data_IF_558489108894
#
_entry.id   IF_558489108894
#
_cell.length_a   1.000
_cell.length_b   1.000
_cell.length_c   1.000
_cell.angle_alpha   90.00
_cell.angle_beta   90.00
_cell.angle_gamma   90.00
#
_symmetry.space_group_name_H-M   'P 1'
#
loop_
_entity.id
_entity.type
_entity.pdbx_description
1 polymer ?
#
# COMPACT_ATOMS: atom_id res chain seq x y z
N UNK A 1 -8.29 32.97 26.67
CA UNK A 1 -8.23 31.14 25.86
C UNK A 1 -8.80 31.85 24.63
N UNK A 2 -8.14 31.40 23.53
CA UNK A 2 -8.63 31.50 22.55
C UNK A 2 -9.50 30.72 21.72
N UNK A 3 -11.26 30.79 21.21
CA UNK A 3 -11.86 29.49 21.27
C UNK A 3 -11.46 29.37 19.78
N UNK A 4 -11.56 27.77 19.61
CA UNK A 4 -10.73 27.75 18.20
C UNK A 4 -12.34 26.82 17.37
N UNK A 5 -12.79 28.02 16.55
CA UNK A 5 -13.88 27.85 15.25
C UNK A 5 -13.16 27.16 15.04
N UNK A 6 -13.63 25.75 14.75
CA UNK A 6 -13.72 25.07 13.91
C UNK A 6 -14.29 25.11 12.98
N UNK A 7 -14.81 26.09 12.10
CA UNK A 7 -15.54 25.72 10.67
C UNK A 7 -15.57 24.64 10.00
N UNK A 8 -16.54 23.73 10.40
CA UNK A 8 -17.15 22.53 10.11
C UNK A 8 -17.26 23.20 8.37
N UNK A 9 -16.89 22.57 7.21
CA UNK A 9 -16.67 22.44 5.80
C UNK A 9 -17.76 22.32 5.43
N UNK A 10 -18.93 23.16 4.75
CA UNK A 10 -19.68 23.12 4.30
C UNK A 10 -20.24 21.79 3.22
N UNK A 11 -21.24 20.93 3.45
CA UNK A 11 -21.91 20.09 2.10
C UNK A 11 -21.32 20.00 0.98
N UNK A 12 -21.56 21.13 0.28
CA UNK A 12 -20.70 21.31 -1.14
C UNK A 12 -19.29 21.06 -0.66
N UNK A 13 -18.80 21.87 -0.03
CA UNK A 13 -17.10 21.87 -0.04
C UNK A 13 -16.63 20.34 0.54
N UNK A 14 -17.13 19.83 1.14
CA UNK A 14 -17.43 17.87 1.97
C UNK A 14 -17.42 17.30 0.78
N UNK A 15 -18.38 17.67 -0.43
CA UNK A 15 -18.70 16.51 -1.28
C UNK A 15 -17.50 17.18 -2.77
N UNK A 16 -17.35 17.99 -2.71
CA UNK A 16 -15.71 18.64 -3.43
C UNK A 16 -14.80 17.82 -3.30
N UNK A 17 -14.35 18.09 -2.10
CA UNK A 17 -13.15 16.95 -1.26
C UNK A 17 -13.27 16.00 -1.28
N UNK A 18 -14.21 15.32 -1.22
CA UNK A 18 -14.32 13.38 -1.61
C UNK A 18 -14.19 13.65 -2.68
N UNK A 19 -14.91 13.85 -3.91
CA UNK A 19 -14.42 13.89 -5.55
C UNK A 19 -13.06 13.77 -5.38
N UNK A 20 -12.72 15.14 -5.30
CA UNK A 20 -11.23 15.15 -6.06
C UNK A 20 -10.92 14.28 -5.29
N UNK A 21 -10.81 13.70 -4.24
CA UNK A 21 -10.04 12.37 -3.63
C UNK A 21 -9.96 11.08 -4.25
N UNK A 22 -11.22 11.10 -5.03
CA UNK A 22 -11.73 9.56 -6.25
C UNK A 22 -10.63 9.77 -7.19
N UNK A 23 -9.24 8.65 -7.21
CA UNK A 23 -8.67 8.48 -8.51
C UNK A 23 -9.21 8.58 -10.37
N UNK A 24 -8.12 8.66 -11.13
CA UNK A 24 -8.49 9.51 -12.56
C UNK A 24 -10.04 8.32 -12.71
N UNK A 25 -9.37 7.22 -13.37
CA UNK A 25 -10.07 5.90 -13.82
C UNK A 25 -11.03 5.56 -13.39
N UNK A 26 -11.49 5.22 -11.87
CA UNK A 26 -12.53 5.27 -10.72
C UNK A 26 -13.55 5.78 -10.95
N UNK A 27 -13.54 7.60 -10.89
CA UNK A 27 -14.20 8.51 -10.98
C UNK A 27 -14.79 8.41 -12.84
N UNK A 28 -13.78 8.23 -13.60
CA UNK A 28 -14.35 7.86 -15.11
C UNK A 28 -14.99 6.68 -14.94
N UNK A 29 -14.92 6.04 -15.03
CA UNK A 29 -15.70 4.65 -14.74
C UNK A 29 -17.30 4.94 -14.20
N UNK A 30 -17.16 5.53 -12.63
CA UNK A 30 -18.58 6.29 -12.42
C UNK A 30 -19.21 6.79 -13.38
N UNK A 31 -18.49 7.75 -14.07
CA UNK A 31 -19.24 9.08 -14.61
C UNK A 31 -19.65 8.10 -15.94
N UNK A 32 -18.81 7.42 -16.63
CA UNK A 32 -19.50 6.41 -17.38
C UNK A 32 -20.97 5.56 -17.63
N UNK A 33 -20.90 4.92 -16.18
CA UNK A 33 -21.65 4.24 -15.54
C UNK A 33 -23.41 5.10 -15.43
N UNK A 34 -22.77 6.13 -14.48
CA UNK A 34 -23.67 7.06 -14.35
C UNK A 34 -24.40 7.87 -15.68
N UNK A 35 -23.75 8.00 -16.47
CA UNK A 35 -24.30 8.94 -17.80
C UNK A 35 -25.11 7.61 -18.85
N UNK A 36 -24.46 6.93 -19.02
CA UNK A 36 -25.38 5.46 -19.86
C UNK A 36 -26.63 5.16 -19.28
N UNK A 37 -26.60 5.19 -17.55
CA UNK A 37 -27.75 4.64 -17.16
C UNK A 37 -28.61 5.94 -17.02
N UNK A 38 -28.56 7.25 -17.33
CA UNK A 38 -29.39 8.50 -17.22
C UNK A 38 -29.81 8.80 -18.79
N UNK A 39 -29.21 8.31 -19.56
CA UNK A 39 -29.10 7.97 -21.19
C UNK A 39 -30.41 7.41 -21.07
N UNK A 40 -30.17 6.09 -20.52
CA UNK A 40 -30.99 4.82 -20.92
C UNK A 40 -32.44 5.33 -19.89
N UNK A 41 -32.12 6.04 -19.02
CA UNK A 41 -33.65 6.28 -18.46
C UNK A 41 -34.60 7.84 -19.16
N UNK A 42 -33.55 8.61 -20.13
CA UNK A 42 -33.94 9.81 -20.27
C UNK A 42 -34.68 9.47 -22.07
N UNK A 43 -34.36 8.38 -22.55
CA UNK A 43 -34.20 7.34 -23.60
C UNK A 43 -35.50 6.38 -23.43
N UNK A 44 -35.80 6.14 -22.28
CA UNK A 44 -37.05 4.76 -22.18
C UNK A 44 -36.17 3.15 -22.67
N UNK A 45 -34.91 2.74 -22.51
CA UNK A 45 -33.90 1.97 -22.89
C UNK A 45 -34.31 1.44 -21.91
N UNK A 46 -35.32 0.29 -22.23
CA UNK A 46 -35.25 -0.87 -21.20
C UNK A 46 -34.96 -2.26 -21.88
N UNK A 47 -34.54 -2.31 -22.93
CA UNK A 47 -34.22 -3.80 -23.73
C UNK A 47 -32.75 -3.73 -23.99
N UNK A 48 -31.98 -4.25 -22.77
CA UNK A 48 -30.80 -5.07 -22.73
C UNK A 48 -30.17 -5.85 -23.87
N UNK A 49 -31.22 -6.51 -23.94
CA UNK A 49 -30.93 -7.77 -24.91
C UNK A 49 -29.83 -8.14 -26.17
N UNK A 50 -29.60 -6.51 -26.78
CA UNK A 50 -28.24 -6.51 -27.81
C UNK A 50 -27.29 -5.86 -27.22
N UNK A 51 -27.18 -5.89 -25.81
CA UNK A 51 -26.08 -5.26 -25.12
C UNK A 51 -25.17 -6.43 -24.11
N UNK A 52 -26.46 -6.69 -23.34
CA UNK A 52 -26.26 -8.32 -21.99
C UNK A 52 -25.22 -8.72 -22.37
N UNK A 53 -24.30 -9.69 -21.14
CA UNK A 53 -23.67 -10.49 -21.79
C UNK A 53 -24.62 -12.37 -21.66
N UNK A 54 -24.58 -12.72 -22.66
CA UNK A 54 -25.31 -13.85 -22.99
C UNK A 54 -24.53 -14.82 -24.02
N UNK A 55 -24.55 -16.00 -23.15
CA UNK A 55 -23.37 -16.60 -23.34
C UNK A 55 -23.69 -17.44 -25.09
N UNK A 56 -25.18 -17.85 -24.93
CA UNK A 56 -25.31 -17.99 -26.28
C UNK A 56 -24.79 -17.68 -27.85
N UNK A 57 -25.19 -15.90 -27.52
CA UNK A 57 -24.91 -15.15 -28.69
C UNK A 57 -23.61 -15.21 -28.47
N UNK A 58 -23.00 -15.01 -27.47
CA UNK A 58 -21.22 -14.64 -27.56
C UNK A 58 -20.90 -16.02 -28.07
N UNK A 59 -21.15 -17.36 -27.89
CA UNK A 59 -20.40 -18.27 -28.66
C UNK A 59 -21.13 -18.57 -30.00
N UNK A 60 -22.71 -18.70 -30.46
CA UNK A 60 -23.03 -19.30 -32.01
C UNK A 60 -23.00 -17.82 -32.56
N UNK A 61 -22.73 -16.68 -32.00
CA UNK A 61 -22.60 -15.42 -33.21
C UNK A 61 -21.90 -14.90 -32.94
N UNK A 62 -20.52 -15.00 -31.89
CA UNK A 62 -19.19 -14.61 -31.64
C UNK A 62 -19.63 -13.14 -31.35
N UNK A 63 -20.29 -12.45 -30.87
CA UNK A 63 -20.37 -11.18 -30.19
C UNK A 63 -19.71 -10.76 -29.26
N UNK A 64 -18.34 -11.24 -29.65
CA UNK A 64 -17.50 -10.68 -27.95
C UNK A 64 -17.57 -9.36 -27.42
N UNK A 65 -18.16 -8.05 -28.02
CA UNK A 65 -18.00 -7.33 -27.79
C UNK A 65 -19.13 -6.90 -26.45
N UNK A 66 -19.96 -8.04 -26.04
CA UNK A 66 -21.25 -8.18 -25.00
C UNK A 66 -20.39 -8.13 -23.65
N UNK A 67 -19.12 -8.83 -23.67
CA UNK A 67 -17.93 -9.10 -22.27
C UNK A 67 -17.63 -7.21 -22.10
N UNK A 68 -17.68 -6.65 -22.91
CA UNK A 68 -17.52 -5.26 -22.20
C UNK A 68 -17.96 -4.60 -22.32
N UNK A 69 -19.44 -4.24 -23.15
CA UNK A 69 -20.54 -3.30 -23.07
C UNK A 69 -21.48 -3.79 -22.04
N UNK A 70 -21.29 -5.00 -21.02
CA UNK A 70 -22.62 -5.47 -20.31
C UNK A 70 -21.93 -5.06 -18.97
N UNK A 71 -20.46 -4.94 -18.32
CA UNK A 71 -20.48 -3.98 -17.54
C UNK A 71 -21.00 -2.74 -17.09
N UNK A 72 -21.05 -1.89 -18.32
CA UNK A 72 -21.25 -0.54 -18.22
C UNK A 72 -22.96 -0.30 -18.10
N UNK A 73 -23.50 -1.03 -18.23
CA UNK A 73 -25.04 -0.54 -18.50
C UNK A 73 -25.50 -1.61 -17.41
N UNK A 74 -26.86 -1.14 -16.54
CA UNK A 74 -27.16 -1.06 -15.55
C UNK A 74 -28.53 -1.03 -15.57
N UNK A 75 -29.43 -2.08 -14.71
CA UNK A 75 -31.38 -2.07 -15.29
C UNK A 75 -31.55 -1.50 -14.20
N UNK A 76 -31.29 -1.12 -13.47
CA UNK A 76 -32.07 -0.02 -12.37
C UNK A 76 -31.42 0.86 -11.48
N UNK A 77 -32.29 1.73 -11.11
CA UNK A 77 -31.23 3.43 -10.25
C UNK A 77 -30.55 2.13 -8.96
N UNK A 78 -31.04 1.28 -8.24
CA UNK A 78 -30.63 1.13 -7.08
C UNK A 78 -28.99 0.16 -7.30
N UNK A 79 -29.36 -0.93 -8.64
CA UNK A 79 -28.15 -1.54 -9.15
C UNK A 79 -27.05 -0.55 -9.39
N UNK A 80 -27.03 0.45 -10.19
CA UNK A 80 -25.66 1.70 -10.50
C UNK A 80 -25.59 2.23 -9.46
N UNK A 81 -26.60 2.56 -8.60
CA UNK A 81 -25.81 3.43 -7.38
C UNK A 81 -25.44 2.29 -6.12
N UNK A 82 -25.49 1.41 -5.92
CA UNK A 82 -25.07 0.38 -4.90
C UNK A 82 -23.42 -0.32 -5.61
N UNK A 83 -23.32 -0.67 -7.19
CA UNK A 83 -22.31 -0.85 -7.79
C UNK A 83 -20.74 0.64 -7.40
N UNK A 84 -21.68 1.74 -7.98
CA UNK A 84 -20.92 2.86 -7.63
C UNK A 84 -20.37 3.14 -6.70
N UNK A 85 -21.20 3.03 -6.04
CA UNK A 85 -21.10 3.40 -4.18
C UNK A 85 -19.74 1.83 -3.53
N UNK A 86 -19.72 0.73 -3.90
CA UNK A 86 -18.76 -0.07 -3.91
C UNK A 86 -17.93 -0.27 -4.65
N UNK A 87 -18.05 0.47 -6.05
CA UNK A 87 -16.92 1.21 -7.14
C UNK A 87 -15.45 1.67 -6.17
N UNK A 88 -16.35 2.98 -5.85
CA UNK A 88 -15.55 4.42 -5.36
C UNK A 88 -14.39 3.91 -4.86
N UNK A 89 -14.19 3.17 -3.50
CA UNK A 89 -13.90 2.96 -2.54
C UNK A 89 -12.64 1.72 -3.08
N UNK A 90 -13.48 0.24 -3.50
CA UNK A 90 -12.49 -0.45 -3.81
C UNK A 90 -11.27 -0.19 -4.89
N UNK A 91 -12.37 0.21 -5.78
CA UNK A 91 -11.38 0.98 -7.07
C UNK A 91 -10.33 2.17 -6.78
N UNK A 92 -10.51 2.57 -5.77
CA UNK A 92 -9.90 3.80 -5.72
C UNK A 92 -8.31 3.37 -4.98
N UNK A 93 -8.29 2.39 -4.21
CA UNK A 93 -7.60 1.67 -3.61
C UNK A 93 -6.63 1.47 -4.29
N UNK A 94 -7.00 0.26 -5.11
CA UNK A 94 -6.29 -0.45 -5.98
C UNK A 94 -5.68 0.36 -7.34
N UNK A 95 -6.45 1.31 -7.86
CA UNK A 95 -5.84 2.29 -8.56
C UNK A 95 -4.65 2.92 -7.77
N UNK A 96 -4.47 3.12 -6.55
CA UNK A 96 -3.66 4.49 -6.05
C UNK A 96 -2.29 2.90 -5.83
N UNK A 97 -2.69 1.85 -5.77
CA UNK A 97 -1.93 0.69 -5.37
C UNK A 97 -0.91 0.01 -7.21
N UNK A 98 -1.65 0.36 -8.14
CA UNK A 98 -1.64 -0.44 -9.21
C UNK A 98 -1.17 1.03 -10.25
N UNK A 99 -1.45 1.93 -10.20
CA UNK A 99 -1.59 2.98 -11.45
C UNK A 99 -3.05 2.64 -12.41
N UNK A 100 -2.92 4.11 -13.21
CA UNK A 100 -4.39 4.03 -13.56
C UNK A 100 -4.49 3.21 -15.04
N UNK A 101 -2.99 2.83 -15.45
CA UNK A 101 -3.46 2.10 -16.75
C UNK A 101 -3.34 0.67 -15.86
N UNK A 102 -2.43 0.29 -15.06
CA UNK A 102 -2.76 -0.72 -14.94
C UNK A 102 -4.08 -1.51 -14.43
N UNK A 103 -4.48 -0.84 -13.60
CA UNK A 103 -6.02 -0.97 -13.09
C UNK A 103 -6.85 -1.20 -14.09
N UNK A 104 -6.70 0.01 -15.65
CA UNK A 104 -7.65 -0.69 -16.73
C UNK A 104 -7.16 -1.89 -17.40
N UNK A 105 -5.88 -2.29 -17.67
CA UNK A 105 -5.54 -3.72 -17.65
C UNK A 105 -6.12 -4.84 -17.00
N UNK A 106 -5.87 -4.52 -15.77
CA UNK A 106 -6.71 -5.55 -14.86
C UNK A 106 -8.26 -5.78 -14.51
N UNK A 107 -8.97 -4.14 -14.75
CA UNK A 107 -10.77 -4.35 -15.43
C UNK A 107 -10.63 -5.09 -16.34
N UNK A 108 -10.11 -4.60 -17.50
CA UNK A 108 -10.18 -5.55 -18.90
C UNK A 108 -9.98 -7.02 -18.74
N UNK A 109 -8.75 -7.48 -18.56
CA UNK A 109 -8.24 -8.79 -18.26
C UNK A 109 -9.87 -9.68 -16.83
N UNK A 110 -10.28 -8.85 -16.19
CA UNK A 110 -11.22 -9.11 -15.41
C UNK A 110 -12.62 -9.71 -15.75
N UNK A 111 -13.04 -8.64 -17.22
CA UNK A 111 -14.50 -8.87 -17.33
C UNK A 111 -14.31 -10.02 -18.50
N UNK A 112 -12.49 -9.90 -19.12
CA UNK A 112 -12.92 -11.31 -20.01
C UNK A 112 -12.45 -12.61 -19.15
N UNK A 113 -12.14 -12.91 -17.91
CA UNK A 113 -12.18 -13.95 -17.08
C UNK A 113 -13.52 -14.59 -16.41
N UNK A 114 -14.22 -13.22 -15.93
CA UNK A 114 -15.77 -13.20 -15.85
C UNK A 114 -16.29 -13.89 -16.70
N UNK A 115 -16.05 -13.66 -17.94
CA UNK A 115 -17.22 -13.78 -19.31
C UNK A 115 -16.54 -15.04 -19.21
N UNK A 116 -15.28 -15.47 -19.61
CA UNK A 116 -15.13 -17.16 -19.87
C UNK A 116 -15.93 -18.04 -18.14
N UNK A 117 -15.19 -17.62 -17.12
CA UNK A 117 -16.03 -18.36 -16.61
C UNK A 117 -17.60 -18.82 -16.34
N UNK A 118 -18.39 -17.37 -16.49
CA UNK A 118 -19.76 -17.55 -16.71
C UNK A 118 -20.09 -18.80 -17.94
N UNK A 119 -19.28 -18.30 -19.26
CA UNK A 119 -19.31 -19.39 -20.80
C UNK A 119 -19.22 -20.78 -20.11
N UNK A 120 -17.96 -21.04 -19.34
CA UNK A 120 -17.64 -22.51 -18.91
C UNK A 120 -18.87 -22.96 -17.78
N UNK A 121 -19.25 -22.69 -16.76
CA UNK A 121 -20.72 -22.61 -16.16
C UNK A 121 -21.37 -23.16 -16.91
N UNK A 122 -21.95 -21.97 -17.81
CA UNK A 122 -23.49 -22.16 -18.55
C UNK A 122 -23.26 -23.18 -19.69
N UNK A 123 -22.02 -23.19 -20.32
CA UNK A 123 -21.81 -24.45 -21.26
C UNK A 123 -21.83 -26.00 -20.20
N UNK A 124 -21.44 -26.29 -19.24
CA UNK A 124 -21.51 -27.26 -18.07
C UNK A 124 -23.04 -27.94 -17.75
N UNK A 125 -23.31 -26.85 -17.60
CA UNK A 125 -24.87 -26.95 -16.79
C UNK A 125 -26.07 -27.38 -17.76
N UNK A 126 -25.81 -26.57 -19.12
CA UNK A 126 -26.29 -26.80 -20.24
C UNK A 126 -26.39 -27.91 -20.67
N UNK A 127 -25.19 -28.84 -21.13
CA UNK A 127 -24.72 -29.97 -21.57
C UNK A 127 -24.49 -30.93 -20.54
N UNK A 128 -24.98 -30.76 -19.16
CA UNK A 128 -25.05 -31.72 -17.98
C UNK A 128 -25.62 -32.52 -18.31
N UNK A 129 -25.55 -34.43 -17.97
CA UNK A 129 -26.01 -35.12 -18.96
C UNK A 129 -26.65 -36.12 -17.61
N UNK A 130 -27.13 -35.47 -16.70
CA UNK A 130 -28.12 -36.08 -15.87
C UNK A 130 -29.20 -35.23 -15.60
N UNK A 131 -29.04 -33.62 -15.97
CA UNK A 131 -29.94 -32.60 -15.38
C UNK A 131 -29.43 -31.09 -16.48
N UNK A 132 -29.99 -31.69 -18.00
CA UNK A 132 -29.31 -31.06 -19.36
C UNK A 132 -30.48 -29.21 -18.79
N UNK A 133 -29.50 -28.03 -18.46
CA UNK A 133 -30.22 -26.91 -18.05
C UNK A 133 -30.32 -25.37 -18.92
N UNK A 134 -31.00 -25.36 -19.99
CA UNK A 134 -29.89 -24.66 -21.06
C UNK A 134 -30.31 -23.09 -21.08
N UNK A 135 -31.40 -23.11 -19.79
CA UNK A 135 -32.14 -21.22 -19.53
C UNK A 135 -30.13 -20.39 -19.31
N UNK A 136 -29.68 -21.25 -18.45
CA UNK A 136 -28.17 -20.08 -18.26
C UNK A 136 -27.50 -19.93 -19.59
N UNK A 137 -27.40 -20.56 -20.41
CA UNK A 137 -27.11 -20.08 -22.01
C UNK A 137 -27.62 -19.31 -22.15
N UNK A 138 -28.74 -18.58 -22.38
CA UNK A 138 -29.42 -17.37 -22.39
C UNK A 138 -29.85 -16.57 -21.53
N UNK A 139 -29.27 -16.14 -20.06
CA UNK A 139 -29.14 -15.70 -19.22
C UNK A 139 -28.79 -14.37 -19.83
N UNK A 140 -29.49 -13.61 -19.51
CA UNK A 140 -28.66 -12.21 -20.02
C UNK A 140 -28.23 -11.04 -18.75
N UNK A 141 -26.83 -10.93 -18.75
CA UNK A 141 -26.71 -10.61 -17.34
C UNK A 141 -25.77 -9.29 -17.91
N UNK A 142 -25.85 -8.15 -17.10
CA UNK A 142 -25.39 -6.76 -17.00
C UNK A 142 -25.16 -6.26 -15.58
N UNK A 143 -23.90 -5.10 -15.31
CA UNK A 143 -23.76 -4.22 -14.68
C UNK A 143 -21.99 -4.57 -13.90
N UNK A 144 -21.84 -3.96 -13.59
CA UNK A 144 -19.69 -3.92 -13.25
C UNK A 144 -19.87 -4.42 -11.97
N UNK A 145 -21.14 -5.00 -11.14
CA UNK A 145 -20.94 -6.29 -10.35
C UNK A 145 -19.89 -7.28 -10.18
N UNK A 146 -19.56 -7.79 -11.30
CA UNK A 146 -19.16 -9.00 -11.33
C UNK A 146 -17.24 -8.96 -11.40
N UNK A 147 -17.37 -7.15 -11.91
CA UNK A 147 -16.14 -6.77 -11.62
C UNK A 147 -15.60 -6.30 -10.12
N UNK A 148 -16.56 -5.83 -9.46
CA UNK A 148 -16.76 -5.74 -8.02
C UNK A 148 -16.43 -6.42 -7.16
N UNK A 149 -16.85 -8.20 -7.48
CA UNK A 149 -16.47 -9.24 -6.59
C UNK A 149 -15.16 -9.89 -6.76
N UNK A 150 -14.83 -9.79 -7.96
CA UNK A 150 -13.57 -9.51 -8.42
C UNK A 150 -12.42 -8.65 -7.41
N UNK A 151 -12.63 -7.36 -7.78
CA UNK A 151 -11.81 -6.64 -6.98
C UNK A 151 -12.08 -6.86 -5.64
N UNK A 152 -13.04 -6.98 -4.69
CA UNK A 152 -13.74 -7.43 -3.26
C UNK A 152 -12.14 -8.38 -3.02
N UNK A 153 -12.09 -9.72 -3.50
CA UNK A 153 -11.31 -10.81 -3.54
C UNK A 153 -9.85 -10.18 -3.54
N UNK A 154 -9.60 -9.81 -4.66
CA UNK A 154 -8.01 -9.20 -5.11
C UNK A 154 -7.71 -8.22 -3.87
N UNK A 155 -8.51 -7.36 -3.36
CA UNK A 155 -7.66 -6.07 -2.23
C UNK A 155 -8.18 -6.89 -1.10
N UNK A 156 -9.07 -7.75 -0.44
CA UNK A 156 -9.26 -8.65 0.13
C UNK A 156 -7.39 -9.13 0.82
N UNK A 157 -6.93 -9.30 -0.62
CA UNK A 157 -5.55 -10.32 -0.67
C UNK A 157 -4.76 -9.45 -0.48
N UNK A 158 -4.82 -8.07 -0.71
CA UNK A 158 -3.52 -7.38 -0.60
C UNK A 158 -3.87 -6.75 0.61
N UNK A 159 -4.84 -6.43 1.11
CA UNK A 159 -4.67 -5.33 2.58
C UNK A 159 -4.47 -6.09 3.75
N UNK A 160 -4.37 -7.20 3.63
CA UNK A 160 -4.08 -8.27 5.17
C UNK A 160 -5.05 -8.19 5.94
N UNK A 161 -6.46 -7.25 5.94
CA UNK A 161 -7.36 -7.31 6.36
C UNK A 161 -8.16 -8.64 7.07
N UNK A 162 -8.46 -8.85 8.27
CA UNK A 162 -8.77 -9.64 9.48
C UNK A 162 -10.46 -9.93 9.15
N UNK A 163 -10.92 -8.72 8.96
CA UNK A 163 -12.92 -8.99 9.09
C UNK A 163 -12.83 -7.64 8.44
N UNK A 164 -14.42 -7.40 8.15
CA UNK A 164 -14.97 -6.51 7.22
C UNK A 164 -16.69 -6.33 7.57
N UNK A 165 -17.08 -5.21 7.65
CA UNK A 165 -18.63 -4.72 8.02
C UNK A 165 -19.69 -5.43 6.80
N UNK A 166 -20.26 -5.83 6.99
CA UNK A 166 -21.47 -6.06 6.04
C UNK A 166 -22.50 -4.66 6.29
N UNK A 167 -22.70 -4.35 4.99
CA UNK A 167 -23.47 -2.47 5.29
C UNK A 167 -23.10 -1.87 6.82
N UNK A 168 -22.35 -2.32 7.48
CA UNK A 168 -22.20 -1.49 8.96
C UNK A 168 -22.97 -2.32 10.07
N UNK A 169 -23.51 -3.65 9.72
CA UNK A 169 -24.52 -4.06 10.64
C UNK A 169 -23.61 -5.54 11.55
N UNK A 170 -22.77 -5.79 10.56
CA UNK A 170 -22.60 -6.85 11.40
C UNK A 170 -20.49 -7.01 10.99
N UNK A 171 -19.78 -7.47 11.60
CA UNK A 171 -18.76 -7.79 10.77
C UNK A 171 -17.92 -9.34 10.71
N UNK A 172 -17.50 -9.97 9.74
CA UNK A 172 -17.46 -11.22 9.35
C UNK A 172 -15.91 -11.30 8.83
N UNK A 173 -15.19 -12.60 9.00
CA UNK A 173 -13.96 -13.09 8.68
C UNK A 173 -13.57 -12.14 6.95
N UNK A 174 -12.76 -11.68 6.73
CA UNK A 174 -12.57 -11.16 5.67
C UNK A 174 -12.44 -12.07 4.50
N UNK A 175 -11.75 -13.13 4.66
CA UNK A 175 -11.96 -14.88 3.67
C UNK A 175 -13.33 -14.90 3.50
N UNK A 176 -14.47 -14.83 4.03
CA UNK A 176 -15.99 -15.20 3.68
C UNK A 176 -16.56 -14.03 3.33
N UNK A 177 -16.11 -13.32 3.16
CA UNK A 177 -16.71 -11.23 3.11
C UNK A 177 -17.35 -11.49 1.67
N UNK A 178 -16.56 -12.00 0.41
CA UNK A 178 -17.32 -12.12 -0.52
C UNK A 178 -18.54 -13.06 -0.72
N UNK A 179 -18.47 -14.32 -0.02
CA UNK A 179 -19.48 -15.21 -0.26
C UNK A 179 -20.86 -15.30 0.63
N UNK A 180 -20.40 -13.85 1.79
CA UNK A 180 -21.57 -13.54 2.64
C UNK A 180 -22.19 -12.50 1.79
N UNK A 181 -21.60 -11.55 1.29
CA UNK A 181 -22.01 -10.73 0.33
C UNK A 181 -23.27 -11.01 -0.89
N UNK A 182 -22.30 -12.35 -1.74
CA UNK A 182 -23.04 -12.40 -2.76
C UNK A 182 -24.30 -13.38 -1.95
N UNK A 183 -24.49 -13.81 -0.98
CA UNK A 183 -25.70 -14.88 -0.09
C UNK A 183 -26.76 -13.44 0.27
N UNK A 184 -26.09 -12.63 0.77
CA UNK A 184 -26.93 -11.16 1.35
C UNK A 184 -27.63 -10.48 0.07
N UNK A 185 -26.88 -10.24 -1.03
CA UNK A 185 -27.38 -9.61 -2.05
C UNK A 185 -27.76 -10.29 -3.57
N UNK A 186 -28.08 -11.72 -3.39
CA UNK A 186 -29.43 -12.65 -3.78
C UNK A 186 -30.40 -12.52 -3.01
N UNK A 187 -30.68 -12.07 -1.81
CA UNK A 187 -31.69 -11.98 -0.96
C UNK A 187 -32.37 -10.74 -0.70
N UNK A 188 -31.53 -10.01 -0.95
CA UNK A 188 -31.94 -8.37 -1.37
C UNK A 188 -32.27 -7.52 -2.76
N UNK A 189 -31.26 -8.55 -3.74
CA UNK A 189 -31.66 -8.45 -5.47
C UNK A 189 -32.13 -9.65 -6.15
N UNK A 190 -33.27 -10.23 -5.96
CA UNK A 190 -32.93 -11.47 -6.64
C UNK A 190 -32.86 -11.46 -8.31
N UNK A 191 -33.15 -10.00 -8.97
CA UNK A 191 -33.42 -10.15 -10.05
C UNK A 191 -31.93 -9.64 -10.75
N UNK A 192 -30.76 -9.77 -10.00
CA UNK A 192 -29.73 -10.00 -10.60
C UNK A 192 -28.66 -11.09 -10.30
N UNK A 193 -27.80 -11.51 -11.02
CA UNK A 193 -27.34 -12.88 -11.80
C UNK A 193 -26.29 -13.29 -10.72
N UNK A 194 -26.67 -13.93 -10.41
CA UNK A 194 -26.07 -14.87 -9.38
C UNK A 194 -24.68 -15.65 -9.96
N UNK A 195 -24.82 -16.06 -11.23
CA UNK A 195 -23.83 -16.75 -11.67
C UNK A 195 -22.62 -15.50 -11.97
N UNK A 196 -23.07 -14.20 -12.40
CA UNK A 196 -22.14 -13.18 -13.03
C UNK A 196 -21.41 -12.35 -11.63
N UNK A 197 -22.33 -12.76 -10.26
CA UNK A 197 -21.26 -12.04 -9.18
C UNK A 197 -20.56 -13.38 -8.78
N UNK A 198 -20.72 -14.57 -8.64
CA UNK A 198 -19.92 -15.88 -8.35
C UNK A 198 -18.72 -16.16 -9.35
N UNK A 199 -19.01 -15.65 -11.05
CA UNK A 199 -17.94 -15.67 -11.90
C UNK A 199 -16.70 -14.76 -11.42
N UNK A 200 -17.43 -13.39 -11.23
CA UNK A 200 -16.45 -12.31 -10.43
C UNK A 200 -15.66 -12.85 -9.32
N UNK A 201 -16.12 -13.56 -8.42
CA UNK A 201 -15.69 -13.98 -7.10
C UNK A 201 -14.56 -15.01 -7.66
N UNK A 202 -14.66 -16.21 -8.58
CA UNK A 202 -13.56 -17.37 -9.06
C UNK A 202 -12.91 -16.20 -9.93
N UNK A 203 -13.14 -15.38 -10.65
CA UNK A 203 -11.84 -14.73 -10.92
C UNK A 203 -10.99 -13.76 -10.27
N UNK A 204 -11.14 -12.95 -9.20
CA UNK A 204 -10.80 -12.47 -8.19
C UNK A 204 -9.58 -13.70 -7.57
N UNK A 205 -10.08 -15.00 -7.49
CA UNK A 205 -8.88 -15.16 -6.99
C UNK A 205 -8.51 -16.36 -7.99
N UNK A 206 -9.09 -16.37 -9.28
CA UNK A 206 -7.93 -16.81 -9.94
C UNK A 206 -6.65 -15.52 -10.62
N UNK A 207 -7.04 -14.20 -10.15
CA UNK A 207 -6.14 -13.48 -10.63
C UNK A 207 -4.89 -13.37 -9.27
N UNK A 208 -5.76 -13.19 -7.55
CA UNK A 208 -4.96 -13.26 -6.41
C UNK A 208 -4.26 -15.05 -6.30
N UNK A 209 -4.33 -15.48 -7.27
CA UNK A 209 -3.30 -17.00 -7.09
C UNK A 209 -2.73 -17.03 -8.15
N UNK A 210 -2.53 -15.84 -8.69
CA UNK A 210 -1.23 -15.56 -10.04
C UNK A 210 -1.70 -16.46 -11.18
N UNK A 211 -3.04 -16.81 -11.40
CA UNK A 211 -3.38 -17.88 -12.48
C UNK A 211 -2.83 -16.96 -14.13
N UNK A 212 -3.29 -15.88 -14.21
CA UNK A 212 -3.05 -14.72 -15.12
C UNK A 212 -1.93 -14.41 -14.89
N UNK A 213 -0.16 -14.44 -14.38
CA UNK A 213 0.80 -13.82 -14.60
C UNK A 213 1.49 -13.88 -15.61
N UNK A 214 0.98 -14.85 -16.73
CA UNK A 214 1.72 -15.00 -18.39
C UNK A 214 0.86 -13.79 -18.91
N UNK A 215 -0.53 -13.38 -18.61
CA UNK A 215 -1.35 -12.29 -19.18
C UNK A 215 -0.08 -10.59 -18.93
N UNK A 216 -0.27 -10.43 -17.65
CA UNK A 216 0.38 -9.47 -17.06
C UNK A 216 1.87 -9.39 -17.59
N UNK A 217 1.61 -7.79 -18.55
CA UNK A 217 2.90 -7.45 -18.87
C UNK A 217 3.73 -6.78 -17.32
N UNK A 218 4.82 -6.72 -18.29
CA UNK A 218 5.96 -5.88 -16.97
C UNK A 218 5.46 -4.10 -17.08
N UNK A 219 6.06 -3.25 -15.98
CA UNK A 219 6.14 -2.08 -15.89
C UNK A 219 6.68 -1.31 -17.04
N UNK A 220 7.49 -1.86 -18.19
CA UNK A 220 7.61 -1.19 -18.82
C UNK A 220 6.37 -1.09 -20.64
N UNK A 221 5.85 -2.22 -20.05
CA UNK A 221 4.80 -1.86 -21.34
C UNK A 221 4.06 -0.68 -20.94
N UNK A 222 3.44 -0.49 -19.02
CA UNK A 222 2.53 0.49 -18.82
C UNK A 222 2.99 1.76 -18.92
N UNK A 223 4.45 1.51 -18.67
CA UNK A 223 5.48 3.15 -18.69
C UNK A 223 5.71 3.57 -20.53
N UNK A 224 5.52 2.37 -21.91
CA UNK A 224 5.34 2.55 -22.78
C UNK A 224 4.17 3.20 -23.32
N UNK A 225 3.21 3.33 -22.78
CA UNK A 225 1.28 3.12 -22.76
C UNK A 225 1.43 4.52 -22.02
N UNK A 226 1.62 4.76 -21.17
CA UNK A 226 1.80 6.15 -20.25
C UNK A 226 2.60 7.44 -20.83
N UNK A 227 3.70 6.78 -21.93
CA UNK A 227 4.29 7.63 -22.63
C UNK A 227 3.90 8.01 -24.25
N UNK A 228 3.24 7.56 -24.53
CA UNK A 228 2.06 7.26 -25.65
C UNK A 228 1.73 9.10 -25.56
N UNK A 229 1.84 9.49 -27.02
CA UNK A 229 1.02 10.79 -27.11
C UNK A 229 -0.30 10.34 -26.97
N UNK A 230 -0.92 9.64 -27.54
CA UNK A 230 -2.45 9.51 -27.04
C UNK A 230 -2.92 9.73 -25.75
N UNK A 231 -1.98 9.30 -24.90
CA UNK A 231 -2.65 9.05 -23.39
C UNK A 231 -2.49 10.93 -23.15
N UNK A 232 -1.06 11.67 -24.04
CA UNK A 232 -0.71 12.20 -23.13
C UNK A 232 -1.44 13.44 -22.71
N UNK A 233 -2.95 13.58 -23.05
CA UNK A 233 -4.12 14.39 -22.22
C UNK A 233 -4.68 14.00 -21.02
N UNK A 234 -4.60 12.45 -21.00
CA UNK A 234 -5.40 11.91 -19.86
C UNK A 234 -3.68 11.89 -18.68
N UNK A 235 -2.75 11.61 -19.07
CA UNK A 235 -1.73 11.44 -17.99
C UNK A 235 -1.72 12.97 -17.12
N UNK A 236 -1.80 14.16 -18.19
CA UNK A 236 -2.02 15.59 -17.49
C UNK A 236 -3.29 15.77 -16.41
N UNK A 237 -3.97 15.11 -16.45
CA UNK A 237 -5.44 15.15 -15.34
C UNK A 237 -4.65 14.77 -13.83
N UNK A 238 -4.75 16.12 -13.19
CA UNK A 238 -3.94 16.17 -11.82
C UNK A 238 -4.61 14.56 -11.27
N UNK A 239 -5.78 13.97 -11.47
CA UNK A 239 -5.87 12.71 -10.86
C UNK A 239 -5.30 11.78 -11.34
N UNK A 240 -4.41 11.47 -12.17
CA UNK A 240 -3.84 10.40 -12.84
C UNK A 240 -3.02 9.87 -11.80
N UNK A 241 -2.88 8.69 -11.91
CA UNK A 241 -1.89 7.81 -11.09
C UNK A 241 -0.83 7.28 -12.15
N UNK A 242 0.29 7.55 -12.04
CA UNK A 242 1.33 6.45 -12.88
C UNK A 242 1.84 5.48 -12.21
N UNK A 243 2.03 4.43 -13.33
CA UNK A 243 2.51 2.82 -12.99
C UNK A 243 4.04 3.36 -12.72
N UNK A 244 4.33 4.00 -10.97
CA UNK A 244 5.44 3.42 -10.78
C UNK A 244 6.19 2.13 -10.57
N UNK A 245 7.70 2.28 -11.63
CA UNK A 245 8.18 0.78 -11.79
C UNK A 245 8.68 0.07 -10.37
N UNK A 246 7.95 0.24 -9.35
CA UNK A 246 8.69 -0.71 -8.24
C UNK A 246 7.64 -1.72 -8.10
N UNK A 247 8.25 -2.72 -7.96
CA UNK A 247 7.17 -4.29 -7.75
C UNK A 247 6.72 -3.98 -6.81
N UNK A 248 4.85 -4.62 -6.49
CA UNK A 248 3.57 -4.53 -6.10
C UNK A 248 3.87 -5.76 -4.38
N UNK A 249 5.32 -5.22 -4.05
CA UNK A 249 5.51 -5.96 -2.76
C UNK A 249 6.53 -4.82 -1.61
N UNK A 250 5.43 -3.54 -1.57
CA UNK A 250 6.01 -3.10 -0.41
C UNK A 250 5.36 -1.78 -1.13
N UNK A 251 3.79 -1.42 -0.46
CA UNK A 251 3.51 -0.28 -0.32
C UNK A 251 2.21 0.18 1.03
N UNK A 252 3.34 0.86 1.77
CA UNK A 252 2.59 0.86 3.10
C UNK A 252 2.96 2.27 3.16
N UNK A 253 1.78 3.04 2.93
CA UNK A 253 1.97 4.43 3.26
C UNK A 253 2.32 5.07 4.99
N UNK A 254 3.31 5.15 4.89
CA UNK A 254 4.15 5.93 6.07
C UNK A 254 3.78 7.31 5.83
N UNK A 255 2.85 7.60 7.11
CA UNK A 255 2.65 8.88 8.31
C UNK A 255 3.47 9.34 8.76
N UNK A 256 4.56 10.20 8.63
CA UNK A 256 6.07 10.54 9.02
C UNK A 256 5.85 11.43 10.71
N UNK A 257 6.11 9.90 11.17
CA UNK A 257 5.78 10.30 12.11
C UNK A 257 7.95 10.38 12.94
N UNK A 258 8.37 11.25 13.45
CA UNK A 258 9.67 11.39 13.39
C UNK A 258 10.01 10.69 14.51
N UNK A 259 10.70 9.62 14.92
CA UNK A 259 11.80 9.01 16.42
C UNK A 259 12.88 8.34 15.76
N UNK A 260 13.73 7.83 16.41
CA UNK A 260 14.66 7.54 16.22
C UNK A 260 15.22 5.76 16.05
N UNK A 261 15.86 5.25 15.22
CA UNK A 261 16.54 3.86 15.64
C UNK A 261 16.17 2.88 16.62
N UNK A 262 15.76 1.35 16.93
CA UNK A 262 16.75 0.41 15.75
C UNK A 262 15.76 -0.72 15.71
N UNK A 263 15.94 -1.63 15.13
CA UNK A 263 17.48 -2.26 15.06
C UNK A 263 17.47 -3.41 13.17
N UNK A 264 17.69 -4.21 13.28
CA UNK A 264 17.27 -5.38 12.01
C UNK A 264 17.10 -6.65 12.16
N UNK A 265 17.09 -7.77 11.04
CA UNK A 265 17.11 -8.91 10.80
C UNK A 265 15.45 -9.58 10.85
N UNK A 266 15.10 -10.47 9.79
CA UNK A 266 15.50 -11.40 8.96
C UNK A 266 15.31 -11.67 8.33
N UNK A 267 16.43 -12.85 7.23
CA UNK A 267 16.68 -12.89 6.03
C UNK A 267 16.10 -14.19 5.52
N UNK A 268 15.53 -14.25 4.07
CA UNK A 268 14.81 -15.42 3.84
C UNK A 268 15.61 -16.90 3.58
N UNK A 269 14.79 -18.07 3.84
CA UNK A 269 15.47 -19.21 3.72
C UNK A 269 14.41 -20.37 3.35
N UNK A 270 13.21 -20.15 3.11
CA UNK A 270 11.93 -21.03 3.24
C UNK A 270 12.49 -22.72 2.44
N UNK A 271 13.15 -22.62 1.00
CA UNK A 271 13.34 -23.43 -0.02
C UNK A 271 14.41 -24.70 0.93
N UNK A 272 14.50 -24.58 2.09
CA UNK A 272 15.24 -26.34 2.97
C UNK A 272 14.14 -26.97 3.59
N UNK A 273 12.69 -26.96 3.47
CA UNK A 273 12.21 -27.58 4.16
C UNK A 273 11.33 -28.65 3.78
N UNK A 274 11.38 -28.27 2.41
CA UNK A 274 10.43 -29.22 1.73
C UNK A 274 11.34 -30.85 1.36
N UNK A 275 12.67 -31.45 1.62
CA UNK A 275 13.08 -32.24 1.10
C UNK A 275 13.26 -33.72 2.43
N UNK A 276 12.49 -33.26 3.55
CA UNK A 276 12.65 -34.48 4.29
C UNK A 276 11.84 -35.34 4.37
N UNK A 277 10.70 -35.65 3.40
CA UNK A 277 9.59 -36.78 3.16
C UNK A 277 10.72 -37.68 2.30
N UNK A 278 11.83 -38.08 2.61
CA UNK A 278 12.00 -39.61 1.94
C UNK A 278 13.20 -40.37 3.14
N UNK A 279 12.73 -41.88 3.64
CA UNK A 279 13.27 -42.48 4.19
C UNK A 279 15.04 -43.10 3.67
N UNK A 280 15.78 -43.02 4.29
CA UNK A 280 17.00 -43.73 3.86
C UNK A 280 18.22 -44.12 5.02
N UNK A 281 19.15 -45.09 5.43
CA UNK A 281 19.55 -45.71 6.30
C UNK A 281 21.16 -45.63 6.96
N UNK A 282 21.46 -45.43 8.20
CA UNK A 282 22.33 -44.92 9.05
C UNK A 282 23.46 -45.67 8.12
N UNK A 283 24.91 -44.86 8.28
CA UNK A 283 26.11 -44.77 8.78
C UNK A 283 27.36 -43.81 8.70
N UNK A 284 27.76 -44.02 10.18
CA UNK A 284 29.16 -43.88 10.18
C UNK A 284 30.17 -42.41 9.88
N UNK A 285 30.16 -41.35 10.61
CA UNK A 285 31.53 -40.77 10.74
C UNK A 285 32.59 -41.36 9.26
N UNK A 286 33.46 -38.84 9.52
CA UNK A 286 34.57 -39.03 9.90
C UNK A 286 35.16 -37.72 9.45
N UNK A 287 36.28 -37.26 9.78
CA UNK A 287 37.17 -35.80 9.62
C UNK A 287 37.03 -35.16 9.16
N UNK A 288 37.49 -33.73 8.49
CA UNK A 288 38.81 -33.27 8.86
C UNK A 288 38.45 -31.94 8.51
N UNK A 289 39.61 -31.08 9.25
CA UNK A 289 39.94 -29.44 9.62
C UNK A 289 39.76 -28.54 7.72
N UNK A 290 39.67 -27.44 7.85
CA UNK A 290 41.03 -26.40 8.10
C UNK A 290 40.41 -25.05 8.11
N UNK A 291 40.93 -23.65 8.92
CA UNK A 291 40.86 -22.96 9.38
C UNK A 291 41.26 -21.50 8.51
N UNK A 292 40.48 -20.74 8.33
CA UNK A 292 41.10 -19.35 7.71
C UNK A 292 40.25 -18.01 8.24
N UNK A 293 41.16 -17.01 8.80
CA UNK A 293 40.57 -15.81 9.28
C UNK A 293 41.01 -14.96 8.34
N UNK A 294 39.61 -13.91 8.13
CA UNK A 294 40.04 -12.85 7.36
C UNK A 294 40.33 -11.41 8.10
N UNK A 295 41.18 -10.71 7.98
CA UNK A 295 41.93 -9.79 8.64
C UNK A 295 41.57 -8.29 7.88
N UNK A 296 40.36 -7.03 8.28
CA UNK A 296 40.11 -6.03 7.68
C UNK A 296 40.22 -4.55 8.81
N UNK A 297 41.02 -3.65 7.95
CA UNK A 297 41.46 -2.25 8.88
C UNK A 297 40.83 -1.43 8.33
N UNK A 298 40.08 -0.96 8.70
CA UNK A 298 39.52 0.68 8.08
C UNK A 298 40.43 1.87 7.99
N UNK A 299 40.56 2.44 7.33
CA UNK A 299 41.25 3.54 6.72
C UNK A 299 40.78 5.14 7.24
N UNK A 300 41.35 5.92 7.61
CA UNK A 300 40.76 7.34 8.13
C UNK A 300 41.66 8.20 7.36
N UNK A 301 41.12 9.44 6.97
CA UNK A 301 41.83 10.69 6.29
C UNK A 301 42.16 11.52 7.21
N UNK A 302 43.60 12.20 6.79
CA UNK A 302 43.88 13.50 7.74
C UNK A 302 45.21 13.66 7.28
N UNK A 303 45.18 15.35 7.32
CA UNK A 303 46.19 15.76 7.33
C UNK A 303 47.10 15.95 6.42
N UNK A 304 47.60 17.20 5.33
CA UNK A 304 48.72 17.27 4.27
C UNK A 304 50.35 17.54 5.18
N UNK A 305 51.30 17.44 4.58
CA UNK A 305 52.13 18.68 4.92
C UNK A 305 53.20 19.06 4.11
N UNK A 306 54.32 19.45 3.68
CA UNK A 306 54.76 19.96 2.61
C UNK A 306 55.87 18.93 2.10
N UNK A 307 56.31 19.14 0.93
CA UNK A 307 57.54 18.99 0.49
C UNK A 307 57.96 19.76 -1.35
N UNK A 308 59.01 19.94 -1.63
CA UNK A 308 59.35 21.09 -2.45
C UNK A 308 61.11 20.83 -3.45
N UNK A 309 60.84 21.45 -4.43
CA UNK A 309 61.65 21.18 -5.45
C UNK A 309 61.91 19.83 -6.25
N UNK A 310 62.28 19.84 -7.46
CA UNK A 310 62.67 20.76 -8.71
C UNK A 310 62.06 21.05 -9.91
N UNK A 311 62.46 21.94 -10.33
CA UNK A 311 63.28 22.39 -11.73
C UNK A 311 62.53 21.44 -12.57
N UNK A 312 62.39 21.67 -13.98
CA UNK A 312 63.01 22.79 -14.67
C UNK A 312 61.91 24.01 -15.45
N UNK A 313 62.88 24.99 -16.47
CA UNK A 313 61.59 25.69 -17.73
C UNK A 313 61.25 26.06 -18.85
N UNK A 314 60.48 26.40 -18.69
CA UNK A 314 60.22 27.27 -20.24
C UNK A 314 59.12 28.61 -20.63
N UNK A 315 60.38 29.35 -21.00
CA UNK A 315 59.51 30.57 -21.91
C UNK A 315 58.15 30.70 -22.56
N UNK A 316 57.98 31.53 -22.76
CA UNK A 316 57.84 33.43 -22.49
C UNK A 316 56.55 34.12 -22.37
N UNK A 317 56.46 35.17 -22.13
CA UNK A 317 55.28 36.53 -22.55
C UNK A 317 54.42 36.55 -23.84
N UNK A 318 53.69 37.03 -23.28
CA UNK A 318 53.18 38.38 -23.95
C UNK A 318 51.58 38.81 -23.85
N UNK A 319 51.10 40.30 -23.81
CA UNK A 319 50.38 40.65 -23.31
C UNK A 319 49.49 41.61 -24.44
N UNK A 320 48.08 41.68 -24.31
CA UNK A 320 46.89 43.01 -24.61
C UNK A 320 45.75 42.68 -25.12
N UNK A 321 44.87 43.17 -24.54
CA UNK A 321 44.59 44.61 -24.15
C UNK A 321 43.46 45.18 -24.89
N UNK A 322 42.02 45.19 -24.33
CA UNK A 322 41.17 46.52 -24.55
C UNK A 322 40.16 46.29 -22.98
N UNK A 323 39.92 47.67 -22.49
CA UNK A 323 39.25 48.84 -22.55
C UNK A 323 37.62 48.98 -23.20
N UNK A 324 36.96 49.89 -22.27
CA UNK A 324 37.30 50.88 -21.37
C UNK A 324 35.86 51.38 -20.32
N UNK A 325 35.63 52.34 -19.77
CA UNK A 325 34.50 53.09 -19.16
C UNK A 325 33.97 52.17 -17.90
N UNK A 326 34.01 52.58 -16.58
CA UNK A 326 34.53 54.29 -16.20
C UNK A 326 32.53 55.21 -15.72
N UNK A 327 32.32 55.03 -14.72
CA UNK A 327 32.05 56.58 -13.59
C UNK A 327 31.34 55.22 -12.94
N UNK A 328 32.07 55.58 -11.30
CA UNK A 328 32.28 56.70 -10.28
C UNK A 328 30.70 57.34 -9.76
N UNK A 329 30.53 57.17 -8.53
CA UNK A 329 30.39 58.02 -7.52
C UNK A 329 30.90 57.24 -5.83
N UNK A 330 30.81 58.54 -5.22
CA UNK A 330 31.50 58.25 -4.05
C UNK A 330 30.51 58.72 -2.54
N UNK A 331 30.83 59.34 -1.02
CA UNK A 331 31.85 58.67 -0.44
C UNK A 331 31.11 57.73 1.04
N UNK A 332 31.58 57.46 1.93
CA UNK A 332 31.56 57.67 3.48
C UNK A 332 30.20 56.86 4.17
N UNK A 333 30.48 56.58 5.32
CA UNK A 333 31.53 56.94 6.47
C UNK A 333 31.77 56.19 7.61
N UNK A 334 32.97 55.88 7.98
CA UNK A 334 33.50 55.91 9.75
C UNK A 334 32.88 55.37 10.83
N UNK A 335 33.43 53.68 10.81
CA UNK A 335 33.99 53.54 12.15
C UNK A 335 33.48 53.53 13.40
N UNK A 336 34.10 52.98 15.12
CA UNK A 336 35.63 52.96 15.07
C UNK A 336 35.57 52.00 16.41
N UNK A 337 36.87 51.35 16.76
CA UNK A 337 37.42 50.69 18.37
C UNK A 337 36.37 49.88 18.88
N UNK A 338 36.77 48.62 19.66
CA UNK A 338 38.25 48.62 19.79
C UNK A 338 38.71 47.90 21.40
N UNK A 339 39.10 47.26 21.52
CA UNK A 339 39.78 46.00 22.79
C UNK A 339 39.07 46.21 24.08
N UNK A 340 39.35 44.94 25.00
CA UNK A 340 40.95 43.85 24.62
C UNK A 340 41.53 42.83 26.21
N UNK A 341 41.65 42.33 25.76
CA UNK A 341 42.91 41.22 27.21
C UNK A 341 41.88 41.13 28.34
N UNK A 342 42.09 40.15 29.14
CA UNK A 342 43.52 39.38 29.54
C UNK A 342 43.14 38.09 30.08
N UNK A 343 44.58 36.82 30.17
CA UNK A 343 44.31 36.05 31.50
C UNK A 343 43.93 35.80 32.29
N UNK A 344 43.72 34.95 33.08
CA UNK A 344 44.51 33.38 33.83
C UNK A 344 43.90 32.48 34.81
N UNK A 345 44.12 31.69 35.51
CA UNK A 345 44.88 30.09 34.98
C UNK A 345 43.74 28.56 35.58
N UNK A 346 44.63 27.85 35.45
CA UNK A 346 44.26 26.45 36.44
C UNK A 346 44.76 24.97 36.11
N UNK A 347 45.21 24.07 36.78
CA UNK A 347 45.36 22.82 36.45
C UNK A 347 45.84 21.67 37.35
N UNK A 348 46.04 20.94 37.04
CA UNK A 348 46.27 19.07 37.33
C UNK A 348 44.77 18.66 37.65
N UNK A 349 44.74 17.00 37.52
CA UNK A 349 45.80 15.83 37.42
C UNK A 349 45.87 15.32 39.31
N UNK A 350 45.67 14.11 39.51
CA UNK A 350 45.47 12.87 38.68
C UNK A 350 45.55 11.72 39.72
N UNK A 351 45.42 10.30 39.47
CA UNK A 351 44.91 9.18 40.14
C UNK A 351 43.45 8.62 41.25
N UNK A 352 43.64 7.21 41.47
CA UNK A 352 44.35 6.08 40.97
C UNK A 352 43.52 4.95 40.73
N UNK A 353 44.46 3.64 40.99
CA UNK A 353 42.94 2.63 40.89
C UNK A 353 42.69 1.14 41.99
N UNK A 354 41.93 0.40 41.61
CA UNK A 354 41.86 -0.67 42.52
C UNK A 354 40.58 -1.26 43.41
N UNK A 355 40.12 -2.12 44.19
CA UNK A 355 40.27 -3.36 43.04
C UNK A 355 39.13 -4.61 43.99
N UNK A 356 38.40 -5.43 43.20
CA UNK A 356 38.82 -6.65 43.24
C UNK A 356 36.84 -7.14 44.43
N UNK A 357 36.28 -7.40 44.31
CA UNK A 357 34.44 -7.96 45.20
C UNK A 357 33.66 -8.93 44.01
N UNK A 358 33.50 -10.22 44.59
CA UNK A 358 32.64 -11.29 43.45
C UNK A 358 32.13 -12.12 44.23
N UNK A 359 30.76 -12.75 44.20
CA UNK A 359 29.60 -12.36 43.33
C UNK A 359 28.66 -12.31 43.99
N UNK A 360 27.23 -12.24 43.37
CA UNK A 360 25.70 -12.67 43.83
C UNK A 360 25.01 -12.98 42.65
N UNK A 361 23.82 -13.61 42.80
CA UNK A 361 22.84 -14.57 41.54
C UNK A 361 22.14 -13.89 42.38
N UNK A 362 20.47 -13.33 41.45
CA UNK A 362 19.28 -12.89 41.77
C UNK A 362 18.85 -13.00 40.28
N UNK A 363 18.29 -13.86 40.08
CA UNK A 363 16.35 -13.57 40.24
C UNK A 363 15.81 -12.45 39.60
N UNK A 364 14.79 -12.67 38.38
CA UNK A 364 14.29 -11.39 38.02
C UNK A 364 13.36 -10.54 38.87
N UNK A 365 12.94 -9.04 38.95
CA UNK A 365 12.51 -8.24 39.04
C UNK A 365 11.07 -8.94 39.97
N UNK A 366 10.55 -9.56 40.54
CA UNK A 366 9.40 -9.40 40.89
C UNK A 366 9.05 -7.99 41.31
N UNK A 367 8.27 -7.60 40.84
CA UNK A 367 7.75 -5.88 41.15
C UNK A 367 6.53 -6.31 42.57
N UNK A 368 7.74 -5.27 43.45
CA UNK A 368 7.71 -5.36 44.99
C UNK A 368 6.23 -4.62 45.36
N UNK A 369 5.77 -5.75 46.35
CA UNK A 369 3.93 -5.58 46.47
C UNK A 369 3.61 -3.92 47.60
N UNK A 370 4.89 -3.50 47.58
CA UNK A 370 4.45 -2.10 48.49
C UNK A 370 4.50 -0.82 47.19
N UNK A 371 4.96 -1.06 45.75
CA UNK A 371 5.35 -0.09 44.99
C UNK A 371 3.65 -0.64 44.13
N UNK A 372 3.72 -1.31 43.89
CA UNK A 372 1.82 -2.02 43.50
C UNK A 372 0.66 -1.31 43.89
N UNK A 373 0.75 -1.59 45.69
CA UNK A 373 -0.51 -1.06 46.45
C UNK A 373 0.13 0.45 46.21
N UNK A 374 1.19 1.17 46.60
CA UNK A 374 1.55 2.53 46.14
C UNK A 374 0.36 3.17 44.99
N UNK A 375 0.90 2.74 44.00
CA UNK A 375 0.25 3.08 42.92
C UNK A 375 -1.15 2.72 42.83
N UNK A 376 -1.46 1.91 43.37
CA UNK A 376 -2.86 1.37 43.80
C UNK A 376 -3.81 2.53 44.24
N UNK A 377 -3.21 2.97 45.24
CA UNK A 377 -3.76 3.86 46.14
C UNK A 377 -3.65 5.39 45.54
N UNK A 378 -2.84 5.55 44.28
CA UNK A 378 -2.94 6.89 43.48
C UNK A 378 -4.29 6.46 42.95
N UNK A 379 -5.17 5.39 42.96
CA UNK A 379 -6.65 5.15 41.89
C UNK A 379 -6.04 4.57 40.47
N UNK A 380 -4.84 3.76 39.99
CA UNK A 380 -5.10 3.08 39.41
C UNK A 380 -5.13 1.79 39.34
N UNK A 381 -5.60 0.72 38.31
CA UNK A 381 -6.19 -0.79 38.21
C UNK A 381 -5.06 -1.94 38.68
N UNK A 382 -5.31 -2.46 39.40
CA UNK A 382 -4.01 -3.23 40.28
C UNK A 382 -3.50 -4.07 39.11
N UNK A 383 -4.16 -4.79 37.95
CA UNK A 383 -3.62 -5.55 36.17
C UNK A 383 -2.88 -4.32 35.63
N UNK A 384 -3.08 -3.09 35.80
CA UNK A 384 -2.49 -1.79 34.84
C UNK A 384 -1.09 -1.53 35.53
N UNK A 385 -1.11 -1.78 36.75
CA UNK A 385 -0.09 -1.43 37.49
C UNK A 385 0.99 -2.41 37.71
N UNK A 386 0.40 -3.47 37.28
CA UNK A 386 1.28 -4.94 37.32
C UNK A 386 2.36 -4.65 35.91
N UNK A 387 1.07 -4.65 34.99
CA UNK A 387 1.79 -4.30 33.40
C UNK A 387 2.94 -3.84 32.95
N UNK A 388 2.51 -1.98 34.21
CA UNK A 388 3.21 -0.78 33.74
C UNK A 388 4.83 -1.45 34.90
N UNK A 389 4.62 -1.83 36.03
CA UNK A 389 6.20 -1.92 36.56
C UNK A 389 6.78 -2.94 36.02
N UNK A 390 6.39 -4.35 35.13
CA UNK A 390 6.99 -5.34 34.56
C UNK A 390 7.43 -4.52 32.91
N UNK A 391 6.63 -3.34 32.47
CA UNK A 391 7.26 -2.74 31.32
C UNK A 391 8.35 -1.68 31.69
N UNK A 392 8.88 -1.43 33.07
CA UNK A 392 9.38 -0.21 33.32
C UNK A 392 11.01 -0.59 34.51
N UNK A 393 10.68 -2.63 34.41
CA UNK A 393 11.70 -3.35 35.20
C UNK A 393 11.61 -2.53 36.44
N UNK A 394 10.62 -2.18 36.84
CA UNK A 394 10.65 -1.78 38.18
C UNK A 394 10.93 -0.48 38.57
N UNK A 395 11.08 0.42 37.55
CA UNK A 395 10.81 2.14 37.78
C UNK A 395 9.69 2.90 38.05
N UNK A 396 9.60 3.19 39.11
CA UNK A 396 8.08 3.97 39.78
C UNK A 396 7.72 4.97 38.68
N UNK A 397 8.42 5.58 38.50
CA UNK A 397 8.32 6.97 37.87
C UNK A 397 8.03 6.45 35.81
N UNK A 398 8.46 5.68 35.85
CA UNK A 398 8.15 5.07 34.25
C UNK A 398 6.87 4.55 34.20
N UNK A 399 6.80 3.78 35.26
CA UNK A 399 5.37 3.10 35.46
C UNK A 399 4.15 4.09 35.30
N UNK A 400 4.01 5.24 36.20
CA UNK A 400 3.24 6.07 36.22
C UNK A 400 3.03 6.71 34.88
N UNK A 401 4.29 7.22 34.14
CA UNK A 401 4.44 7.74 32.77
C UNK A 401 3.70 6.97 31.72
N UNK A 402 3.61 5.34 31.79
CA UNK A 402 2.88 4.63 30.89
C UNK A 402 1.53 4.40 31.83
N UNK A 403 0.76 4.44 33.00
CA UNK A 403 -0.25 4.59 33.21
C UNK A 403 -0.73 5.77 32.76
N UNK A 404 -0.80 6.99 32.39
CA UNK A 404 -0.70 8.51 32.37
C UNK A 404 -1.33 8.10 30.84
N UNK A 405 -0.43 7.81 30.12
CA UNK A 405 -0.45 7.72 28.61
C UNK A 405 -1.56 6.89 28.45
N UNK A 406 -1.88 5.45 29.52
CA UNK A 406 -3.10 4.60 28.71
C UNK A 406 -4.25 5.01 29.16
N UNK A 407 -5.12 6.54 29.59
CA UNK A 407 -5.80 7.20 30.55
C UNK A 407 -6.23 8.49 29.61
N UNK A 408 -5.66 8.84 28.43
CA UNK A 408 -5.33 10.08 27.61
C UNK A 408 -6.95 9.27 26.97
#
# INVERSE_FOLDING_TARGET
MRTSIVTEAGLPTRLGQWWDGIPFLTSAVVVVCGIIYLVCLLVGYDSFFEICFLPSAVLSRFQVYRIYTSIFFHGSLLHVLFNMLALIPLGSELERIMGSVRFLYMIILLATSNAIFHLLIALVVAHNPFHPYLFLMNECSIGFSGIIFSTIVIETRLSGIQSRSVFGLFNVPAKWYALILLIVLQLLMTNVSLVGHLCGILSGFAYAYGLFNFLMPGTSFYSSIESSSWLSSCVRWPKFILCTGENSAGFIPTYSSQNTASSGLFSGNIWRNLLSWMPQRESSAQSTEDSQRFLGRGRTLGSGQSQIVSADNSDSNLQARLLDNINLDHPSDVATTGTGQQLSDGRQQAADNAAAGVPARHQGSEASDEEILKLVSMGFEKTQVEVALAAADGDLNVAVEILMNQQG
#
